data_IF_258804941171
#
_entry.id   IF_258804941171
#
_cell.length_a   1.000
_cell.length_b   1.000
_cell.length_c   1.000
_cell.angle_alpha   90.00
_cell.angle_beta   90.00
_cell.angle_gamma   90.00
#
_symmetry.space_group_name_H-M   'P 1'
#
loop_
_entity.id
_entity.type
_entity.pdbx_description
1 polymer ?
#
# COMPACT_ATOMS: atom_id res chain seq x y z
N UNK A 1 20.66 -0.91 9.57
CA UNK A 1 19.29 -1.29 10.57
C UNK A 1 18.76 -2.07 10.10
N UNK A 2 18.07 -3.38 10.58
CA UNK A 2 17.32 -4.24 10.45
C UNK A 2 15.75 -3.92 10.30
N UNK A 3 15.17 -4.21 9.23
CA UNK A 3 13.98 -4.23 9.56
C UNK A 3 13.26 -5.52 9.82
N UNK A 4 12.59 -5.26 10.71
CA UNK A 4 11.46 -6.59 11.05
C UNK A 4 10.24 -6.84 9.90
N UNK A 5 9.55 -8.40 10.23
CA UNK A 5 8.25 -8.51 9.97
C UNK A 5 6.78 -7.41 10.78
N UNK A 6 7.09 -6.87 12.12
CA UNK A 6 6.15 -6.37 12.48
C UNK A 6 6.40 -4.98 12.16
N UNK A 7 7.86 -4.17 11.71
CA UNK A 7 8.08 -2.96 10.91
C UNK A 7 7.62 -3.08 9.87
N UNK A 8 7.90 -3.81 8.77
CA UNK A 8 6.84 -4.25 7.31
C UNK A 8 5.09 -4.25 7.64
N UNK A 9 4.98 -4.89 8.68
CA UNK A 9 3.50 -5.16 8.87
C UNK A 9 2.56 -3.22 9.01
N UNK A 10 3.51 -3.13 10.19
CA UNK A 10 3.53 -1.43 10.37
C UNK A 10 3.20 -0.64 9.57
N UNK A 11 4.26 -0.45 8.82
CA UNK A 11 3.79 0.39 7.29
C UNK A 11 3.61 -0.08 6.39
N UNK A 12 3.27 -0.86 6.01
CA UNK A 12 1.99 -1.88 5.49
C UNK A 12 0.28 -1.05 5.61
N UNK A 13 0.30 -1.33 6.93
CA UNK A 13 -1.01 -0.72 7.79
C UNK A 13 -1.01 1.13 7.08
N UNK A 14 0.01 1.57 8.02
CA UNK A 14 -0.16 3.07 7.77
C UNK A 14 -0.38 3.21 6.28
N UNK A 15 0.65 2.73 5.23
CA UNK A 15 0.06 2.89 3.75
C UNK A 15 -1.86 2.52 3.15
N UNK A 16 -2.28 1.71 4.33
CA UNK A 16 -3.80 1.39 3.97
C UNK A 16 -4.31 2.51 4.65
N UNK A 17 -4.01 3.16 5.88
CA UNK A 17 -4.62 3.97 6.27
C UNK A 17 -4.66 5.70 5.71
N UNK A 18 -3.73 5.87 4.87
CA UNK A 18 -3.32 7.12 4.44
C UNK A 18 -3.96 6.98 2.72
N UNK A 19 -4.45 5.15 2.56
CA UNK A 19 -5.32 5.23 0.81
C UNK A 19 -6.27 5.90 1.12
N UNK A 20 -6.99 4.85 2.32
CA UNK A 20 -8.48 5.14 3.02
C UNK A 20 -8.72 6.41 3.34
N UNK A 21 -7.85 7.26 4.09
CA UNK A 21 -8.34 8.63 4.51
C UNK A 21 -7.95 9.75 2.67
N UNK A 22 -6.93 9.52 2.47
CA UNK A 22 -6.70 10.06 1.12
C UNK A 22 -8.56 10.27 0.08
N UNK A 23 -8.65 9.04 -0.23
CA UNK A 23 -9.84 8.68 -1.25
C UNK A 23 -11.27 9.33 -0.35
N UNK A 24 -11.47 9.93 0.90
CA UNK A 24 -12.50 10.24 1.55
C UNK A 24 -12.17 11.38 1.24
N UNK A 25 -10.88 11.99 1.33
CA UNK A 25 -10.91 13.89 1.43
C UNK A 25 -10.75 14.21 0.25
N UNK A 26 -10.11 13.54 -0.82
CA UNK A 26 -10.49 13.88 -2.53
C UNK A 26 -11.79 14.43 -3.40
N UNK A 27 -11.79 15.30 -3.53
CA UNK A 27 -12.73 15.38 -4.26
C UNK A 27 -12.60 14.86 -5.82
N UNK A 28 -12.83 13.65 -5.93
CA UNK A 28 -12.53 12.92 -7.02
C UNK A 28 -14.20 12.35 -7.52
N UNK A 29 -13.77 12.58 -8.83
CA UNK A 29 -15.23 12.44 -9.97
C UNK A 29 -15.73 14.54 -9.83
N UNK A 30 -14.99 15.40 -9.21
CA UNK A 30 -15.65 16.85 -9.63
C UNK A 30 -16.93 16.97 -9.26
N UNK A 31 -17.18 16.95 -8.29
CA UNK A 31 -18.61 16.86 -7.67
C UNK A 31 -18.53 18.01 -6.41
N UNK A 32 -17.51 18.57 -5.95
CA UNK A 32 -17.30 19.08 -4.88
C UNK A 32 -17.27 21.08 -5.33
N UNK A 33 -16.45 21.84 -4.19
CA UNK A 33 -16.87 23.34 -5.15
C UNK A 33 -15.90 23.42 -6.20
N UNK A 34 -14.95 23.20 -6.51
CA UNK A 34 -14.02 23.01 -8.04
C UNK A 34 -14.95 22.92 -9.15
N UNK A 35 -15.85 21.65 -9.46
CA UNK A 35 -16.35 21.18 -10.19
C UNK A 35 -17.98 22.35 -10.85
N UNK A 36 -18.48 22.58 -9.50
CA UNK A 36 -19.37 23.39 -9.40
C UNK A 36 -18.66 25.03 -10.12
N UNK A 37 -17.72 25.17 -9.74
CA UNK A 37 -17.06 27.06 -9.59
C UNK A 37 -16.91 26.19 -11.58
N UNK A 38 -16.46 25.35 -11.89
CA UNK A 38 -16.13 25.18 -13.52
C UNK A 38 -17.45 25.34 -14.15
N UNK A 39 -18.54 24.63 -13.49
CA UNK A 39 -19.56 24.83 -14.62
C UNK A 39 -20.17 25.66 -14.55
N UNK A 40 -20.15 26.82 -13.33
CA UNK A 40 -20.60 28.12 -13.03
C UNK A 40 -20.23 29.20 -14.27
N UNK A 41 -18.87 29.37 -13.87
CA UNK A 41 -17.60 29.88 -15.37
C UNK A 41 -18.26 29.96 -16.52
N UNK A 42 -18.32 28.74 -17.07
CA UNK A 42 -18.06 28.12 -18.25
C UNK A 42 -19.95 28.52 -18.77
N UNK A 43 -20.86 28.46 -18.04
CA UNK A 43 -22.76 28.97 -18.23
C UNK A 43 -22.23 30.61 -18.35
N UNK A 44 -21.23 31.27 -17.91
CA UNK A 44 -21.27 32.79 -18.14
C UNK A 44 -20.47 33.36 -19.27
N UNK A 45 -19.70 31.92 -19.85
CA UNK A 45 -18.83 32.38 -21.26
C UNK A 45 -17.58 32.58 -20.89
N UNK A 46 -16.86 32.48 -19.29
CA UNK A 46 -15.56 32.84 -18.46
C UNK A 46 -14.47 31.54 -18.88
N UNK A 47 -13.89 32.13 -19.62
CA UNK A 47 -12.15 31.11 -19.87
C UNK A 47 -11.78 30.63 -18.54
N UNK A 48 -12.09 30.68 -17.60
CA UNK A 48 -11.67 30.22 -16.23
C UNK A 48 -12.47 28.50 -15.97
N UNK A 49 -13.76 28.84 -16.78
CA UNK A 49 -14.90 27.10 -16.38
C UNK A 49 -13.81 25.99 -17.44
N UNK A 50 -13.80 26.33 -18.31
CA UNK A 50 -12.85 25.59 -18.89
C UNK A 50 -10.41 25.01 -18.08
N UNK A 51 -10.61 26.23 -17.80
CA UNK A 51 -9.16 26.22 -16.78
C UNK A 51 -9.10 25.19 -15.64
N UNK A 52 -10.44 25.29 -14.96
CA UNK A 52 -10.98 25.09 -13.74
C UNK A 52 -11.40 23.30 -14.16
N UNK A 53 -11.57 23.13 -15.19
CA UNK A 53 -12.13 21.87 -15.80
C UNK A 53 -10.58 21.35 -16.09
N UNK A 54 -10.13 21.54 -16.63
CA UNK A 54 -8.84 20.97 -16.73
C UNK A 54 -7.86 20.38 -15.29
N UNK A 55 -8.17 21.82 -14.84
CA UNK A 55 -7.50 21.30 -13.24
C UNK A 55 -8.42 20.05 -12.90
N UNK A 56 -8.87 20.59 -12.37
CA UNK A 56 -9.38 19.09 -11.94
C UNK A 56 -9.50 17.72 -12.30
N UNK A 57 -10.02 17.84 -13.60
CA UNK A 57 -8.98 16.32 -14.47
C UNK A 57 -7.67 15.70 -14.22
N UNK A 58 -6.73 16.94 -14.34
CA UNK A 58 -5.43 16.75 -13.58
C UNK A 58 -5.28 16.35 -12.10
N UNK A 59 -5.57 17.14 -11.46
CA UNK A 59 -6.10 16.38 -10.10
C UNK A 59 -6.33 15.26 -10.11
N UNK A 60 -7.39 15.04 -10.41
CA UNK A 60 -7.92 13.81 -10.15
C UNK A 60 -7.23 12.72 -10.75
N UNK A 61 -6.55 12.92 -11.75
CA UNK A 61 -5.58 11.62 -11.85
C UNK A 61 -4.45 11.43 -11.05
N UNK A 62 -4.02 12.85 -10.62
CA UNK A 62 -2.62 12.55 -9.61
C UNK A 62 -3.30 11.97 -7.94
N UNK A 63 -4.45 12.12 -8.00
CA UNK A 63 -4.74 11.94 -6.47
C UNK A 63 -5.00 9.82 -6.75
N UNK A 64 -5.25 9.36 -7.94
CA UNK A 64 -5.53 8.37 -8.50
C UNK A 64 -4.23 7.72 -8.66
N UNK A 65 -3.58 8.05 -9.14
CA UNK A 65 -2.00 7.74 -9.22
C UNK A 65 -1.14 7.49 -7.95
N UNK A 66 -1.49 8.37 -6.54
CA UNK A 66 -0.81 8.43 -5.44
C UNK A 66 -1.54 7.28 -4.79
N UNK A 67 -3.37 6.72 -4.81
CA UNK A 67 -4.06 6.13 -4.17
C UNK A 67 -3.78 4.49 -4.58
N UNK A 68 -2.96 4.51 -5.62
CA UNK A 68 -2.56 3.21 -6.37
C UNK A 68 -1.46 2.97 -6.11
N UNK A 69 -0.51 4.19 -5.70
CA UNK A 69 0.97 3.85 -5.30
C UNK A 69 0.87 3.31 -3.75
N UNK A 70 0.01 3.94 -2.82
CA UNK A 70 -0.48 3.26 -1.47
C UNK A 70 -0.99 2.44 -1.12
N UNK A 71 -1.56 1.97 -2.41
CA UNK A 71 -2.63 0.76 -2.41
C UNK A 71 -1.58 -0.67 -3.01
N UNK A 72 -0.42 -0.37 -3.55
CA UNK A 72 0.47 -1.25 -4.09
C UNK A 72 1.43 -1.42 -2.78
N UNK A 73 1.77 -0.16 -2.38
CA UNK A 73 2.85 -0.25 -1.15
C UNK A 73 2.53 -1.32 0.09
N UNK A 74 0.75 -1.32 0.22
CA UNK A 74 0.14 -1.95 1.38
C UNK A 74 0.45 -3.64 0.69
N UNK A 75 -0.14 -3.73 -0.16
CA UNK A 75 -0.67 -4.83 -1.16
C UNK A 75 0.84 -5.42 -0.60
N UNK A 76 1.96 -5.05 -0.92
CA UNK A 76 3.07 -5.82 -1.46
C UNK A 76 4.09 -5.89 -0.09
N UNK A 77 3.55 -4.92 1.02
CA UNK A 77 4.03 -5.09 2.14
C UNK A 77 3.66 -6.40 2.92
N UNK A 78 2.45 -6.38 3.04
CA UNK A 78 0.72 -7.63 3.31
C UNK A 78 1.86 -8.92 2.45
N UNK A 79 1.71 -8.90 1.19
CA UNK A 79 2.65 -10.43 0.77
C UNK A 79 3.77 -10.43 1.28
N UNK A 80 4.38 -9.75 1.40
CA UNK A 80 5.99 -9.91 1.94
C UNK A 80 6.25 -10.65 3.38
N UNK A 81 5.22 -9.71 4.08
CA UNK A 81 5.00 -10.30 5.69
C UNK A 81 5.06 -12.17 5.32
N UNK A 82 3.95 -11.83 4.63
CA UNK A 82 2.98 -13.59 4.38
C UNK A 82 4.18 -14.24 4.03
N UNK A 83 5.03 -14.20 2.65
CA UNK A 83 6.13 -14.48 2.17
C UNK A 83 7.34 -15.29 3.21
N UNK A 84 7.43 -14.50 4.47
CA UNK A 84 8.66 -14.45 4.97
C UNK A 84 8.17 -15.74 6.55
N UNK A 85 6.91 -15.15 6.54
CA UNK A 85 5.83 -16.13 7.62
C UNK A 85 5.80 -17.78 6.76
N UNK A 86 5.78 -17.62 5.96
CA UNK A 86 5.46 -19.14 5.19
C UNK A 86 7.26 -19.84 5.04
N UNK A 87 8.33 -18.95 4.82
CA UNK A 87 9.56 -19.27 4.86
C UNK A 87 10.45 -19.78 6.44
N UNK A 88 9.68 -19.22 7.10
CA UNK A 88 10.04 -19.39 8.23
C UNK A 88 9.48 -20.86 9.24
N UNK A 89 7.83 -20.64 8.67
CA UNK A 89 7.54 -22.41 8.94
C UNK A 89 8.22 -23.43 8.15
N UNK A 90 8.56 -23.29 6.89
CA UNK A 90 9.14 -24.21 6.01
C UNK A 90 10.60 -24.07 6.69
N UNK A 91 11.18 -23.66 7.12
CA UNK A 91 12.91 -23.71 8.17
C UNK A 91 12.50 -24.25 9.41
N UNK A 92 11.60 -23.98 10.09
CA UNK A 92 11.14 -24.54 11.54
C UNK A 92 10.37 -26.37 11.25
N UNK A 93 10.24 -26.67 10.03
CA UNK A 93 9.75 -27.84 9.79
C UNK A 93 11.09 -28.59 9.63
N UNK A 94 12.02 -27.80 8.72
CA UNK A 94 12.89 -28.87 8.06
C UNK A 94 14.07 -28.91 9.04
N UNK A 95 13.90 -28.38 9.87
CA UNK A 95 14.57 -28.47 11.60
C UNK A 95 13.98 -29.36 12.32
N UNK A 96 13.32 -29.94 12.46
CA UNK A 96 12.49 -31.06 13.06
C UNK A 96 12.84 -32.39 12.71
N UNK A 97 13.15 -33.30 13.67
CA UNK A 97 13.09 -34.74 14.07
C UNK A 97 12.01 -34.88 13.58
N UNK A 98 11.33 -36.44 12.65
CA UNK A 98 10.50 -37.19 11.94
C UNK A 98 8.88 -37.06 13.03
N UNK A 99 9.36 -37.31 14.56
CA UNK A 99 8.56 -37.81 15.73
C UNK A 99 7.78 -36.15 16.39
N UNK A 100 8.56 -35.11 15.53
CA UNK A 100 8.27 -33.66 15.40
C UNK A 100 9.41 -32.87 16.40
N UNK A 101 10.29 -33.61 17.01
CA UNK A 101 11.07 -32.95 17.95
C UNK A 101 12.23 -32.01 17.44
N UNK A 102 12.58 -31.01 17.95
CA UNK A 102 13.36 -29.66 17.26
C UNK A 102 14.92 -30.64 17.31
N UNK A 103 15.52 -30.57 16.44
CA UNK A 103 16.87 -30.72 16.08
C UNK A 103 17.95 -30.04 17.06
N UNK A 104 18.83 -30.74 17.71
CA UNK A 104 19.96 -29.88 18.66
C UNK A 104 20.56 -28.93 17.56
N UNK A 105 21.45 -27.90 18.03
CA UNK A 105 22.42 -27.21 17.89
C UNK A 105 23.42 -28.03 17.16
N UNK A 106 24.00 -29.10 18.02
CA UNK A 106 25.30 -29.81 17.70
C UNK A 106 24.68 -30.92 16.25
N UNK A 107 23.42 -30.61 15.99
CA UNK A 107 23.11 -31.90 14.63
C UNK A 107 23.03 -30.88 13.44
N UNK A 108 22.37 -30.00 13.89
CA UNK A 108 22.51 -29.02 12.56
C UNK A 108 23.71 -28.64 12.43
N UNK A 109 24.61 -28.00 13.11
CA UNK A 109 26.47 -27.57 13.15
C UNK A 109 26.92 -29.09 12.07
N UNK A 110 26.35 -30.24 12.11
CA UNK A 110 27.02 -31.07 11.28
C UNK A 110 26.77 -30.97 9.54
N UNK A 111 25.87 -30.49 9.07
CA UNK A 111 25.08 -29.91 7.97
C UNK A 111 25.22 -28.64 7.73
N UNK A 112 26.39 -27.54 8.31
CA UNK A 112 26.84 -26.39 7.66
C UNK A 112 28.07 -26.48 8.64
N UNK A 113 28.79 -26.52 6.85
CA UNK A 113 30.56 -26.73 6.95
C UNK A 113 31.05 -25.37 7.21
#
# INVERSE_FOLDING_TARGET
MVVTQDDLGAVGHEAFVVHGELRKKSDIAGTGATGKAAAECSARNLTMGSELSVTLSTWDSQVKTVLQMYAHISNHLDHSKQAHARDDEAIAASLRHRDGSAMSVSEIQRYVK
#
